data_IF_156600630592
#
_entry.id   IF_156600630592
#
_cell.length_a   1.000
_cell.length_b   1.000
_cell.length_c   1.000
_cell.angle_alpha   90.00
_cell.angle_beta   90.00
_cell.angle_gamma   90.00
#
_symmetry.space_group_name_H-M   'P 1'
#
loop_
_entity.id
_entity.type
_entity.pdbx_description
1 polymer ?
#
# COMPACT_ATOMS: atom_id res chain seq x y z
N UNK A 1 -15.69 11.03 -13.03
CA UNK A 1 -14.22 10.43 -13.55
C UNK A 1 -14.02 9.03 -13.21
N UNK A 2 -13.62 8.40 -11.56
CA UNK A 2 -13.71 6.48 -11.92
C UNK A 2 -14.65 5.82 -12.72
N UNK A 3 -15.75 6.14 -12.98
CA UNK A 3 -16.29 5.14 -13.73
C UNK A 3 -16.06 5.01 -15.54
N UNK A 4 -15.42 6.96 -15.83
CA UNK A 4 -14.76 6.79 -17.39
C UNK A 4 -13.62 6.09 -17.69
N UNK A 5 -12.79 6.11 -16.53
CA UNK A 5 -11.88 4.78 -16.28
C UNK A 5 -12.13 3.26 -16.54
N UNK A 6 -13.02 3.49 -15.39
CA UNK A 6 -13.57 1.55 -16.05
C UNK A 6 -14.15 1.10 -17.35
N UNK A 7 -15.01 2.45 -17.48
CA UNK A 7 -15.56 2.18 -18.92
C UNK A 7 -14.54 2.37 -19.85
N UNK A 8 -13.80 3.26 -19.98
CA UNK A 8 -12.48 3.10 -20.85
C UNK A 8 -11.81 1.47 -21.21
N UNK A 9 -11.40 1.30 -19.61
CA UNK A 9 -10.45 -0.28 -19.38
C UNK A 9 -11.25 -1.05 -20.34
N UNK A 10 -12.87 -1.17 -20.13
CA UNK A 10 -13.95 -2.27 -20.05
C UNK A 10 -13.86 -2.18 -21.87
N UNK A 11 -14.11 -1.34 -22.43
CA UNK A 11 -13.77 -1.20 -23.99
C UNK A 11 -12.47 -1.31 -24.74
N UNK A 12 -11.62 -0.93 -23.98
CA UNK A 12 -10.08 -1.47 -24.64
C UNK A 12 -10.13 -3.15 -24.42
N UNK A 13 -10.44 -3.60 -23.61
CA UNK A 13 -10.85 -5.11 -23.75
C UNK A 13 -11.61 -5.58 -24.57
N UNK A 14 -12.84 -4.69 -25.15
CA UNK A 14 -13.68 -5.31 -26.13
C UNK A 14 -13.41 -5.09 -27.39
N UNK A 15 -12.35 -3.84 -27.67
CA UNK A 15 -11.46 -3.23 -28.88
C UNK A 15 -10.41 -4.60 -29.32
N UNK A 16 -9.76 -5.14 -27.59
CA UNK A 16 -8.27 -5.77 -28.05
C UNK A 16 -8.98 -7.42 -28.34
N UNK A 17 -10.33 -8.10 -27.81
CA UNK A 17 -11.25 -9.50 -28.31
C UNK A 17 -11.11 -8.99 -29.89
N UNK A 18 -12.19 -8.06 -30.30
CA UNK A 18 -12.21 -8.06 -31.68
C UNK A 18 -11.11 -7.52 -32.59
N UNK A 19 -9.80 -7.65 -31.83
CA UNK A 19 -8.71 -7.08 -32.71
C UNK A 19 -8.39 -6.03 -33.22
N UNK A 20 -9.33 -5.09 -33.26
CA UNK A 20 -9.35 -3.66 -33.56
C UNK A 20 -8.32 -3.12 -33.51
N UNK A 21 -6.91 -3.08 -33.86
CA UNK A 21 -5.32 -2.32 -33.28
C UNK A 21 -5.62 -1.06 -32.98
N UNK A 22 -5.81 -0.33 -34.40
CA UNK A 22 -5.43 1.11 -34.83
C UNK A 22 -6.53 1.79 -33.50
N UNK A 23 -7.81 1.35 -33.07
CA UNK A 23 -8.82 1.94 -32.46
C UNK A 23 -8.66 1.48 -30.72
N UNK A 24 -8.06 0.26 -30.37
CA UNK A 24 -7.66 -0.36 -28.90
C UNK A 24 -6.50 1.23 -29.26
N UNK A 25 -5.00 1.00 -29.45
CA UNK A 25 -4.08 1.48 -29.14
C UNK A 25 -4.73 3.16 -28.62
N UNK A 26 -5.11 4.22 -29.61
CA UNK A 26 -6.18 5.32 -29.23
C UNK A 26 -6.71 5.19 -28.10
N UNK A 27 -7.60 4.27 -27.85
CA UNK A 27 -8.03 3.92 -26.40
C UNK A 27 -7.28 3.41 -25.37
N UNK A 28 -6.11 2.88 -25.55
CA UNK A 28 -5.18 2.51 -24.24
C UNK A 28 -4.52 3.49 -23.90
N UNK A 29 -4.03 4.60 -25.04
CA UNK A 29 -3.53 5.86 -24.63
C UNK A 29 -4.35 6.62 -23.81
N UNK A 30 -5.29 6.94 -24.32
CA UNK A 30 -6.74 7.92 -23.94
C UNK A 30 -6.55 7.18 -22.39
N UNK A 31 -6.60 6.23 -22.17
CA UNK A 31 -6.82 5.30 -20.53
C UNK A 31 -5.69 5.41 -20.00
N UNK A 32 -4.62 5.69 -20.48
CA UNK A 32 -3.33 5.54 -20.03
C UNK A 32 -3.25 6.98 -19.13
N UNK A 33 -3.50 7.75 -19.89
CA UNK A 33 -3.56 9.08 -19.54
C UNK A 33 -4.32 9.87 -18.24
N UNK A 34 -5.84 9.15 -18.99
CA UNK A 34 -6.98 10.00 -17.38
C UNK A 34 -6.69 8.86 -16.37
N UNK A 35 -5.97 7.47 -16.55
CA UNK A 35 -5.70 7.00 -15.28
C UNK A 35 -4.23 7.82 -14.25
N UNK A 36 -3.56 7.91 -15.27
CA UNK A 36 -2.08 8.52 -14.57
C UNK A 36 -2.81 10.19 -13.86
N UNK A 37 -3.79 10.52 -14.23
CA UNK A 37 -4.13 12.06 -14.04
C UNK A 37 -5.07 11.79 -12.76
N UNK A 38 -5.37 10.81 -12.66
CA UNK A 38 -6.73 10.56 -11.66
C UNK A 38 -5.71 9.83 -10.19
N UNK A 39 -4.77 8.66 -10.89
CA UNK A 39 -4.29 8.22 -9.82
C UNK A 39 -2.59 8.43 -9.48
N UNK A 40 -2.27 8.98 -10.61
CA UNK A 40 -0.27 9.62 -10.21
C UNK A 40 -0.38 11.01 -9.99
N UNK A 41 -1.45 12.03 -10.51
CA UNK A 41 -1.42 13.19 -9.71
C UNK A 41 -0.89 13.97 -10.87
N UNK A 42 -0.20 13.55 -11.64
CA UNK A 42 0.18 14.24 -13.31
C UNK A 42 -0.50 13.06 -14.31
N UNK A 43 -1.13 13.87 -15.05
CA UNK A 43 -1.88 13.66 -16.78
C UNK A 43 -0.82 13.37 -17.37
N UNK A 44 -0.70 12.40 -18.73
CA UNK A 44 0.55 12.84 -19.53
C UNK A 44 0.46 13.90 -20.02
N UNK A 45 -0.69 15.26 -19.92
CA UNK A 45 -0.01 16.83 -20.25
C UNK A 45 0.27 17.39 -19.09
N UNK A 46 0.09 17.38 -17.42
CA UNK A 46 0.64 17.83 -16.63
C UNK A 46 2.20 17.86 -16.72
N UNK A 47 2.98 18.56 -17.14
CA UNK A 47 4.32 18.63 -17.51
C UNK A 47 5.09 18.81 -16.10
N UNK A 48 4.79 18.51 -15.11
CA UNK A 48 5.60 18.93 -13.63
C UNK A 48 6.30 17.44 -13.19
N UNK A 49 8.09 18.05 -13.42
CA UNK A 49 9.25 16.87 -13.24
C UNK A 49 9.29 15.22 -14.18
N UNK A 50 10.66 14.88 -14.39
CA UNK A 50 10.58 13.56 -15.13
C UNK A 50 10.10 12.75 -14.80
N UNK A 51 9.95 12.25 -13.35
CA UNK A 51 8.87 11.43 -12.95
C UNK A 51 7.89 10.98 -13.59
N UNK A 52 6.95 11.42 -13.72
CA UNK A 52 5.61 11.55 -14.14
C UNK A 52 5.61 11.48 -15.20
N UNK A 53 6.28 11.55 -16.42
CA UNK A 53 6.31 11.22 -17.78
C UNK A 53 6.73 9.78 -18.07
N UNK A 54 8.40 9.51 -16.99
CA UNK A 54 8.10 7.98 -16.95
C UNK A 54 7.47 7.33 -16.49
N UNK A 55 6.20 7.64 -15.61
CA UNK A 55 5.41 6.66 -14.79
C UNK A 55 4.47 6.76 -15.83
N UNK A 56 3.72 7.61 -16.19
CA UNK A 56 2.87 7.41 -17.70
C UNK A 56 3.32 6.87 -18.64
N UNK A 57 4.57 6.98 -19.35
CA UNK A 57 5.29 6.32 -20.02
C UNK A 57 5.13 4.25 -19.87
N UNK A 58 5.41 3.78 -18.59
CA UNK A 58 5.72 2.70 -17.89
C UNK A 58 3.64 1.96 -18.01
N UNK A 59 3.06 3.05 -17.61
CA UNK A 59 1.77 2.57 -17.71
C UNK A 59 1.27 2.63 -19.13
N UNK A 60 1.81 3.16 -19.63
CA UNK A 60 1.31 3.15 -21.53
C UNK A 60 1.57 1.49 -21.61
N UNK A 61 3.37 1.51 -21.53
CA UNK A 61 3.80 0.24 -22.15
C UNK A 61 2.75 -0.94 -21.13
N UNK A 62 2.84 -1.01 -19.88
CA UNK A 62 2.19 -1.83 -19.10
C UNK A 62 0.62 -2.69 -19.76
N UNK A 63 0.04 -1.58 -20.06
CA UNK A 63 -1.59 -1.35 -20.60
C UNK A 63 -1.37 -2.04 -22.01
N UNK A 64 -0.76 -1.44 -22.82
CA UNK A 64 -0.29 -1.85 -24.31
C UNK A 64 -0.07 -3.77 -24.36
N UNK A 65 0.99 -4.15 -23.53
CA UNK A 65 1.68 -5.46 -23.29
C UNK A 65 0.57 -6.30 -22.96
N UNK A 66 -0.23 -5.94 -21.99
CA UNK A 66 -1.28 -6.68 -21.24
C UNK A 66 -2.55 -6.98 -21.83
N UNK A 67 -2.99 -5.70 -22.70
CA UNK A 67 -3.67 -6.35 -23.29
C UNK A 67 -3.57 -6.72 -24.98
N UNK A 68 -2.49 -7.04 -25.45
CA UNK A 68 -1.99 -7.53 -26.22
C UNK A 68 -2.05 -8.76 -26.19
N UNK A 69 -1.54 -9.34 -25.25
CA UNK A 69 -1.65 -11.10 -24.53
C UNK A 69 -3.09 -11.12 -24.09
N UNK A 70 -4.02 -10.10 -23.92
CA UNK A 70 -5.01 -10.26 -23.70
C UNK A 70 -6.28 -10.97 -25.09
N UNK A 71 -5.78 -10.25 -25.99
CA UNK A 71 -6.12 -10.09 -27.22
C UNK A 71 -5.67 -11.62 -28.21
N UNK A 72 -4.76 -12.41 -27.78
CA UNK A 72 -4.34 -13.24 -28.23
C UNK A 72 -4.91 -14.67 -27.38
N UNK A 73 -4.95 -14.44 -26.33
CA UNK A 73 -5.15 -15.17 -25.13
C UNK A 73 -7.20 -15.59 -25.36
N UNK A 74 -7.73 -14.74 -25.34
CA UNK A 74 -8.94 -14.20 -25.71
C UNK A 74 -9.70 -15.34 -26.67
N UNK A 75 -8.85 -16.06 -27.60
CA UNK A 75 -9.14 -16.61 -28.93
C UNK A 75 -9.60 -17.88 -28.59
N UNK A 76 -8.83 -17.91 -27.34
CA UNK A 76 -9.24 -19.60 -26.34
C UNK A 76 -10.01 -19.65 -25.33
N UNK A 77 -11.34 -18.61 -25.19
CA UNK A 77 -12.25 -19.00 -24.44
C UNK A 77 -12.11 -18.63 -23.38
N UNK A 78 -12.50 -19.50 -22.25
CA UNK A 78 -12.28 -19.89 -20.68
C UNK A 78 -11.05 -20.20 -20.54
N UNK A 79 -10.42 -21.06 -20.77
CA UNK A 79 -8.92 -21.11 -20.99
C UNK A 79 -7.84 -20.22 -21.02
N UNK A 80 -8.51 -19.77 -21.82
CA UNK A 80 -7.76 -18.14 -22.34
C UNK A 80 -7.59 -17.37 -21.60
N UNK A 81 -9.12 -16.72 -21.04
CA UNK A 81 -9.31 -15.82 -19.72
C UNK A 81 -8.59 -16.26 -18.32
N UNK A 82 -8.48 -17.48 -17.93
CA UNK A 82 -8.24 -18.04 -16.97
C UNK A 82 -6.66 -17.72 -17.11
N UNK A 83 -5.69 -18.34 -18.28
CA UNK A 83 -4.67 -17.72 -17.70
C UNK A 83 -4.12 -16.87 -18.10
N UNK A 84 -4.91 -15.79 -19.03
CA UNK A 84 -4.71 -14.52 -18.63
C UNK A 84 -4.52 -13.54 -17.16
N UNK A 85 -5.67 -14.07 -16.61
CA UNK A 85 -5.85 -13.62 -15.23
C UNK A 85 -5.05 -13.83 -14.26
N UNK A 86 -4.59 -15.11 -14.12
CA UNK A 86 -3.54 -15.56 -13.91
C UNK A 86 -2.18 -14.95 -14.08
N UNK A 87 -1.38 -14.55 -15.13
CA UNK A 87 -0.40 -14.40 -15.63
C UNK A 87 -0.54 -12.83 -14.91
N UNK A 88 -1.79 -12.19 -15.26
CA UNK A 88 -1.70 -11.00 -14.50
C UNK A 88 -1.13 -10.98 -12.91
N UNK A 89 -2.19 -11.45 -12.60
CA UNK A 89 -2.06 -11.55 -10.92
C UNK A 89 -1.31 -12.33 -10.08
N UNK A 90 -0.04 -13.08 -11.29
CA UNK A 90 1.55 -13.41 -10.68
C UNK A 90 2.60 -12.21 -10.83
N UNK A 91 1.82 -11.12 -11.89
CA UNK A 91 3.08 -9.95 -11.54
C UNK A 91 3.03 -9.48 -10.37
N UNK A 92 1.85 -8.93 -9.82
CA UNK A 92 1.74 -8.74 -9.13
C UNK A 92 2.16 -8.97 -7.31
N UNK A 93 1.80 -10.58 -7.33
CA UNK A 93 2.10 -11.51 -6.41
C UNK A 93 3.46 -11.42 -6.31
N UNK A 94 4.54 -11.87 -7.52
CA UNK A 94 6.05 -11.46 -7.58
C UNK A 94 6.27 -10.10 -7.17
N UNK A 95 5.74 -9.30 -6.79
CA UNK A 95 6.36 -7.74 -6.55
C UNK A 95 6.85 -6.91 -7.99
N UNK A 96 6.86 -7.25 -9.30
CA UNK A 96 6.99 -7.03 -10.41
C UNK A 96 6.62 -5.56 -10.50
N UNK A 97 4.50 -5.48 -10.45
CA UNK A 97 3.73 -4.43 -10.75
C UNK A 97 3.01 -4.49 -9.74
N UNK A 98 3.06 -3.24 -9.38
CA UNK A 98 1.61 -2.76 -7.96
C UNK A 98 0.04 -3.50 -8.82
N UNK A 99 -0.98 -4.06 -8.32
CA UNK A 99 -1.72 -4.16 -9.43
C UNK A 99 -2.69 -3.03 -9.83
N UNK A 100 -2.54 -2.65 -11.18
CA UNK A 100 -2.79 -1.58 -11.55
C UNK A 100 -4.45 -1.41 -12.15
N UNK A 101 -5.28 -2.69 -11.44
CA UNK A 101 -6.80 -2.71 -11.61
C UNK A 101 -7.78 -1.91 -11.18
N UNK A 102 -8.40 -0.98 -12.42
CA UNK A 102 -9.02 0.46 -12.23
C UNK A 102 -10.50 0.19 -11.10
N UNK A 103 -10.58 -1.06 -11.38
CA UNK A 103 -11.95 -1.55 -10.45
C UNK A 103 -11.22 -1.70 -8.95
N UNK A 104 -10.09 -1.85 -8.39
CA UNK A 104 -9.69 -1.54 -7.09
C UNK A 104 -10.18 -0.36 -6.68
N UNK A 105 -10.65 1.05 -7.21
CA UNK A 105 -10.93 2.12 -6.17
C UNK A 105 -12.05 1.93 -6.32
N UNK A 106 -12.49 1.54 -7.00
CA UNK A 106 -14.08 1.44 -6.78
C UNK A 106 -14.40 0.33 -5.09
N UNK A 107 -13.83 -0.14 -4.76
CA UNK A 107 -14.40 -0.27 -3.55
C UNK A 107 -14.49 0.30 -2.26
N UNK A 108 -13.64 2.10 -2.40
CA UNK A 108 -14.72 2.84 -1.57
C UNK A 108 -16.09 3.23 -1.66
N UNK A 109 -16.66 2.92 -2.93
CA UNK A 109 -17.92 3.68 -3.45
C UNK A 109 -18.69 2.68 -3.34
N UNK A 110 -18.10 1.44 -3.77
CA UNK A 110 -19.07 0.18 -4.22
C UNK A 110 -18.28 -1.03 -3.26
N UNK A 111 -17.88 -1.15 -2.08
CA UNK A 111 -17.55 -2.62 -1.80
C UNK A 111 -18.88 -3.40 -1.34
N UNK A 112 -19.77 -3.51 -1.51
CA UNK A 112 -20.38 -5.04 -1.77
C UNK A 112 -20.50 -5.23 -2.84
N UNK A 113 -20.04 -4.96 -4.01
CA UNK A 113 -20.52 -5.46 -5.32
C UNK A 113 -19.08 -6.10 -5.85
N UNK A 114 -18.26 -5.64 -4.70
CA UNK A 114 -16.47 -6.71 -5.24
C UNK A 114 -16.15 -7.96 -4.43
N UNK A 115 -15.50 -8.65 -5.14
CA UNK A 115 -14.64 -9.68 -4.27
C UNK A 115 -14.09 -8.73 -3.11
N UNK A 116 -14.66 -9.65 -2.36
CA UNK A 116 -14.37 -9.57 -0.68
C UNK A 116 -13.96 -10.58 0.29
N UNK A 117 -12.85 -11.52 -0.26
CA UNK A 117 -12.30 -12.90 0.30
C UNK A 117 -11.35 -12.20 1.57
N UNK A 118 -10.77 -13.36 2.17
CA UNK A 118 -9.65 -12.76 3.35
C UNK A 118 -8.24 -13.07 2.45
N UNK A 119 -8.34 -13.39 0.93
CA UNK A 119 -6.77 -13.98 0.07
C UNK A 119 -7.10 -12.50 -0.94
N UNK A 120 -6.38 -11.54 -0.27
CA UNK A 120 -6.06 -10.45 -1.31
C UNK A 120 -6.10 -10.97 -2.57
N UNK A 121 -4.99 -12.11 -3.01
CA UNK A 121 -4.60 -12.69 -4.39
C UNK A 121 -5.60 -13.19 -5.22
N UNK A 122 -6.68 -13.70 -3.81
CA UNK A 122 -7.73 -14.36 -5.04
C UNK A 122 -9.01 -13.08 -5.43
N UNK A 123 -8.88 -11.98 -4.25
CA UNK A 123 -9.83 -11.18 -5.29
C UNK A 123 -9.17 -10.68 -6.31
N UNK A 124 -7.83 -10.52 -6.43
CA UNK A 124 -7.27 -9.48 -7.65
C UNK A 124 -7.59 -10.57 -8.82
N UNK A 125 -7.03 -11.76 -8.66
CA UNK A 125 -7.61 -13.05 -9.77
C UNK A 125 -8.80 -12.50 -10.32
N UNK A 126 -9.81 -12.68 -9.24
CA UNK A 126 -11.29 -12.27 -9.75
C UNK A 126 -11.34 -11.03 -10.60
N UNK A 127 -10.68 -10.19 -9.78
CA UNK A 127 -11.32 -8.39 -10.84
C UNK A 127 -10.29 -8.70 -12.43
N UNK A 128 -9.13 -9.59 -12.49
CA UNK A 128 -8.67 -9.68 -13.83
C UNK A 128 -10.10 -10.25 -14.60
N UNK A 129 -10.06 -12.33 -14.23
CA UNK A 129 -11.07 -12.79 -14.49
C UNK A 129 -12.18 -12.16 -15.15
N UNK A 130 -12.99 -11.22 -14.44
CA UNK A 130 -13.93 -10.26 -15.01
C UNK A 130 -14.30 -9.69 -16.21
N UNK A 131 -13.05 -8.54 -16.56
CA UNK A 131 -12.91 -8.46 -17.80
C UNK A 131 -12.74 -9.41 -19.02
N UNK A 132 -11.61 -10.35 -18.58
CA UNK A 132 -11.41 -11.19 -19.63
C UNK A 132 -12.54 -11.69 -19.86
N UNK A 133 -13.42 -12.47 -19.12
CA UNK A 133 -14.34 -13.11 -19.62
C UNK A 133 -15.28 -12.45 -20.22
N UNK A 134 -16.23 -11.31 -19.86
CA UNK A 134 -17.36 -10.41 -20.67
C UNK A 134 -16.83 -10.73 -21.79
N UNK A 135 -15.84 -10.26 -22.23
CA UNK A 135 -14.83 -9.70 -23.28
C UNK A 135 -15.16 -10.55 -24.47
N UNK A 136 -14.33 -11.90 -24.15
CA UNK A 136 -14.31 -12.92 -24.85
C UNK A 136 -15.05 -13.55 -25.42
N UNK A 137 -14.54 -13.65 -27.11
CA UNK A 137 -16.15 -14.01 -27.80
C UNK A 137 -15.87 -15.30 -27.87
N UNK A 138 -15.79 -16.03 -27.61
CA UNK A 138 -15.60 -17.78 -27.84
C UNK A 138 -16.48 -18.45 -26.05
N UNK A 139 -16.98 -17.43 -25.13
CA UNK A 139 -17.24 -17.78 -24.15
C UNK A 139 -18.88 -17.55 -24.28
N UNK A 140 -19.76 -18.71 -24.15
CA UNK A 140 -21.54 -18.86 -24.01
C UNK A 140 -22.23 -17.44 -23.01
N UNK A 141 -22.75 -16.92 -23.85
CA UNK A 141 -23.65 -15.99 -22.86
C UNK A 141 -23.90 -16.15 -21.18
N UNK A 142 -24.40 -17.48 -20.77
CA UNK A 142 -25.05 -17.89 -19.95
C UNK A 142 -23.63 -17.89 -18.76
N UNK A 143 -22.76 -18.42 -19.01
CA UNK A 143 -21.64 -18.55 -18.52
C UNK A 143 -20.73 -17.44 -18.10
N UNK A 144 -21.22 -16.29 -19.01
CA UNK A 144 -20.61 -14.90 -18.93
C UNK A 144 -21.07 -14.13 -17.67
N UNK A 145 -22.30 -14.74 -17.73
CA UNK A 145 -23.69 -14.28 -16.85
C UNK A 145 -23.41 -14.70 -15.33
N UNK A 146 -23.12 -16.09 -15.18
CA UNK A 146 -22.58 -16.86 -14.41
C UNK A 146 -21.33 -16.57 -13.11
N UNK A 147 -20.50 -16.15 -14.53
CA UNK A 147 -18.96 -15.66 -13.91
C UNK A 147 -19.60 -14.29 -13.15
N UNK A 148 -20.15 -13.32 -13.66
CA UNK A 148 -20.42 -12.06 -12.80
C UNK A 148 -21.25 -12.00 -11.84
N UNK A 149 -21.76 -13.14 -11.62
CA UNK A 149 -22.55 -13.22 -10.08
C UNK A 149 -21.68 -14.04 -9.19
N UNK A 150 -20.63 -14.46 -9.59
CA UNK A 150 -19.62 -15.13 -8.55
C UNK A 150 -18.63 -14.57 -7.31
N UNK A 151 -18.24 -13.24 -7.60
CA UNK A 151 -18.13 -12.28 -6.92
C UNK A 151 -19.05 -11.69 -6.12
N UNK A 152 -20.18 -12.02 -6.43
CA UNK A 152 -21.30 -11.49 -5.01
C UNK A 152 -21.50 -12.69 -4.26
N UNK A 153 -21.10 -14.21 -4.62
CA UNK A 153 -21.54 -14.94 -3.50
C UNK A 153 -20.13 -15.15 -2.57
N UNK A 154 -18.92 -14.69 -2.96
CA UNK A 154 -17.67 -14.66 -2.37
C UNK A 154 -16.71 -13.65 -1.65
N UNK A 155 -17.52 -13.60 -0.26
CA UNK A 155 -17.57 -12.70 0.98
C UNK A 155 -17.04 -13.45 1.88
N UNK A 156 -16.33 -13.19 2.54
CA UNK A 156 -16.19 -13.59 4.29
C UNK A 156 -16.44 -12.76 5.00
N UNK A 157 -17.24 -13.31 6.35
CA UNK A 157 -17.47 -12.90 6.95
C UNK A 157 -16.79 -11.94 7.87
N UNK A 158 -17.07 -10.70 7.77
CA UNK A 158 -16.08 -10.22 8.95
C UNK A 158 -16.43 -10.26 10.27
N UNK A 159 -15.08 -11.02 11.07
CA UNK A 159 -15.24 -11.46 12.40
C UNK A 159 -14.72 -10.22 13.64
N UNK A 160 -14.85 -9.02 13.56
CA UNK A 160 -13.77 -7.93 14.49
C UNK A 160 -14.56 -8.35 16.08
N UNK A 161 -13.43 -8.77 16.85
CA UNK A 161 -14.37 -9.20 18.78
C UNK A 161 -13.16 -8.75 19.49
N UNK A 162 -12.26 -7.43 19.09
CA UNK A 162 -12.13 -7.01 19.88
C UNK A 162 -12.00 -5.93 20.44
N UNK A 163 -11.53 -5.44 21.61
CA UNK A 163 -12.11 -3.67 22.35
C UNK A 163 -11.22 -2.71 20.92
N UNK A 164 -11.78 -1.39 21.33
CA UNK A 164 -11.36 -0.58 20.75
C UNK A 164 -9.86 -0.25 20.99
N UNK A 165 -8.87 -0.14 20.18
CA UNK A 165 -7.36 0.54 20.23
C UNK A 165 -7.10 1.83 20.02
N UNK A 166 -6.88 2.24 21.23
CA UNK A 166 -6.43 3.45 21.45
C UNK A 166 -4.74 3.97 20.93
N UNK A 167 -4.81 4.78 19.98
CA UNK A 167 -3.77 4.76 19.15
C UNK A 167 -2.94 6.34 18.83
N UNK A 168 -1.76 6.30 19.50
CA UNK A 168 -1.19 7.76 18.72
C UNK A 168 -0.35 7.31 17.25
N UNK A 169 -0.66 8.18 16.57
CA UNK A 169 0.01 8.57 14.86
C UNK A 169 1.44 9.62 14.97
N UNK A 170 2.22 9.14 14.86
CA UNK A 170 3.31 9.92 15.23
C UNK A 170 4.19 10.32 13.19
N UNK A 171 3.82 11.22 12.87
CA UNK A 171 4.22 11.38 11.62
C UNK A 171 5.79 12.09 11.94
N UNK A 172 6.94 11.91 11.64
CA UNK A 172 8.41 11.85 11.91
C UNK A 172 8.65 13.16 11.15
N UNK A 173 8.46 12.74 9.58
CA UNK A 173 8.98 14.15 8.59
C UNK A 173 8.53 15.15 9.47
N UNK A 174 6.41 15.42 9.39
CA UNK A 174 6.52 16.35 9.56
C UNK A 174 6.82 16.89 11.13
N UNK A 175 7.03 16.34 11.56
CA UNK A 175 7.18 16.86 13.36
C UNK A 175 8.26 17.45 12.70
N UNK A 176 9.75 16.83 12.52
CA UNK A 176 10.82 17.84 12.22
C UNK A 176 11.09 18.45 11.05
N UNK A 177 9.98 18.79 10.14
CA UNK A 177 9.75 19.89 8.95
C UNK A 177 9.31 21.49 9.80
N UNK A 178 8.57 21.10 10.96
CA UNK A 178 7.95 21.86 11.68
C UNK A 178 9.23 22.36 13.28
N UNK A 179 9.34 21.48 13.79
CA UNK A 179 10.79 21.82 14.86
C UNK A 179 11.88 21.76 14.24
N UNK A 180 12.50 21.57 13.54
CA UNK A 180 13.61 21.90 12.56
C UNK A 180 14.50 20.55 13.44
N UNK A 181 15.57 20.52 13.05
CA UNK A 181 16.23 19.36 12.99
C UNK A 181 16.71 19.05 14.61
N UNK A 182 16.74 19.99 15.58
CA UNK A 182 17.10 20.29 16.93
C UNK A 182 15.59 20.13 17.72
N UNK A 183 14.34 19.87 17.26
CA UNK A 183 13.37 19.56 17.97
C UNK A 183 13.52 18.59 18.84
N UNK A 184 13.20 18.93 20.10
CA UNK A 184 12.88 17.73 21.19
C UNK A 184 11.98 16.29 21.39
N UNK A 185 12.18 15.75 19.93
CA UNK A 185 10.91 14.96 19.82
C UNK A 185 10.17 14.01 20.73
N UNK A 186 11.01 13.64 21.95
CA UNK A 186 10.80 12.44 22.91
C UNK A 186 10.01 13.06 23.47
N UNK A 187 10.43 14.39 24.61
CA UNK A 187 9.84 15.32 25.40
C UNK A 187 7.97 15.44 24.87
N UNK A 188 8.18 16.02 23.05
CA UNK A 188 7.07 16.81 23.32
C UNK A 188 5.81 15.35 22.99
N UNK A 189 6.52 14.30 22.14
CA UNK A 189 5.71 13.00 22.04
C UNK A 189 5.40 12.10 23.56
N UNK A 190 6.07 12.33 24.46
CA UNK A 190 6.09 12.16 26.09
C UNK A 190 4.93 13.05 26.88
N UNK A 191 4.70 14.46 26.04
CA UNK A 191 3.72 15.37 26.85
C UNK A 191 2.35 15.16 26.09
N UNK A 192 2.67 15.14 24.82
CA UNK A 192 1.21 14.68 24.21
C UNK A 192 0.71 13.15 24.84
N UNK A 193 1.21 12.04 25.43
CA UNK A 193 0.72 11.46 25.39
C UNK A 193 0.42 10.98 26.81
N UNK A 194 0.98 12.33 27.94
CA UNK A 194 1.04 12.03 29.11
C UNK A 194 -0.31 11.85 30.13
N UNK A 195 -1.30 12.82 29.55
CA UNK A 195 -3.10 12.87 30.01
C UNK A 195 -3.99 11.47 29.05
N UNK A 196 -3.63 10.53 28.16
CA UNK A 196 -4.27 10.02 27.01
C UNK A 196 -4.00 8.98 27.59
N UNK A 197 -5.29 8.27 27.21
CA UNK A 197 -5.39 6.76 27.21
C UNK A 197 -4.72 6.21 26.46
N UNK A 198 -3.55 6.03 26.31
CA UNK A 198 -2.92 5.27 24.68
C UNK A 198 -2.67 3.70 25.18
N UNK A 199 -2.65 2.80 23.78
CA UNK A 199 -2.36 1.49 24.10
C UNK A 199 -1.42 1.62 23.02
N UNK A 200 -0.91 2.21 21.99
CA UNK A 200 -0.12 1.78 21.34
C UNK A 200 0.15 3.26 20.66
N UNK A 201 1.44 3.44 19.95
CA UNK A 201 2.32 4.59 19.32
C UNK A 201 2.70 4.18 18.04
N UNK A 202 2.42 4.72 17.03
CA UNK A 202 3.00 4.25 15.99
C UNK A 202 3.35 5.32 15.14
N UNK A 203 4.94 5.55 14.71
CA UNK A 203 5.66 6.34 13.83
C UNK A 203 5.59 5.97 12.46
N UNK A 204 5.73 6.51 11.16
CA UNK A 204 5.58 6.68 10.36
C UNK A 204 7.09 6.25 9.77
N UNK A 205 7.37 5.53 8.48
CA UNK A 205 8.26 5.32 7.45
C UNK A 205 9.29 7.12 7.97
N UNK A 206 10.23 6.65 8.29
CA UNK A 206 11.31 7.77 8.02
C UNK A 206 12.71 7.54 7.93
N UNK A 207 13.25 8.47 7.58
CA UNK A 207 15.22 8.71 7.37
C UNK A 207 15.35 9.55 8.49
N UNK A 208 14.71 9.92 9.65
CA UNK A 208 15.41 10.74 10.68
C UNK A 208 15.77 9.55 11.61
N UNK A 209 15.81 8.32 11.73
CA UNK A 209 16.33 7.46 12.92
C UNK A 209 16.30 5.89 11.71
N UNK A 210 17.54 5.43 12.49
CA UNK A 210 18.17 4.34 11.64
C UNK A 210 19.39 4.07 11.96
N UNK A 211 20.49 3.71 11.60
CA UNK A 211 21.52 3.22 11.28
C UNK A 211 22.58 3.30 10.04
N UNK A 212 22.36 4.14 9.02
CA UNK A 212 22.32 4.40 7.46
C UNK A 212 23.42 5.27 7.55
N UNK A 213 23.64 5.99 8.60
CA UNK A 213 24.42 6.99 8.70
C UNK A 213 25.14 7.49 10.52
N UNK A 214 26.22 7.85 11.04
CA UNK A 214 26.48 8.21 12.15
C UNK A 214 25.66 9.31 13.07
N UNK A 215 25.54 10.11 12.46
CA UNK A 215 24.31 11.33 12.98
C UNK A 215 23.12 10.89 13.33
N UNK A 216 22.39 9.72 12.31
CA UNK A 216 21.01 9.42 12.35
C UNK A 216 20.96 8.40 13.44
N UNK A 217 22.09 7.21 13.64
CA UNK A 217 22.68 6.20 14.60
C UNK A 217 22.50 6.78 15.96
N UNK A 218 23.08 8.16 16.20
CA UNK A 218 23.61 8.64 17.03
C UNK A 218 21.80 9.10 18.06
N UNK A 219 21.23 9.78 17.04
CA UNK A 219 19.78 10.50 17.36
C UNK A 219 19.16 9.01 17.77
N UNK A 220 18.95 7.77 17.12
CA UNK A 220 18.48 6.88 17.52
C UNK A 220 18.58 6.22 18.78
N UNK A 221 19.71 6.10 18.61
CA UNK A 221 20.57 5.21 20.48
C UNK A 221 20.22 6.40 21.62
N UNK A 222 20.03 7.63 20.93
CA UNK A 222 19.53 8.66 22.21
C UNK A 222 17.79 8.62 22.57
N UNK A 223 16.86 8.34 21.32
CA UNK A 223 15.84 7.73 21.33
C UNK A 223 15.76 6.58 22.27
N UNK A 224 16.11 5.60 21.70
CA UNK A 224 15.73 4.36 22.48
C UNK A 224 16.47 4.73 23.90
N UNK A 225 17.15 5.23 24.05
CA UNK A 225 17.43 5.38 26.13
C UNK A 225 16.69 6.23 26.20
N UNK A 226 16.47 7.02 25.53
CA UNK A 226 15.20 7.78 26.35
C UNK A 226 14.14 7.29 26.70
N UNK A 227 13.60 6.27 25.91
CA UNK A 227 11.97 5.58 25.56
C UNK A 227 12.50 4.31 26.54
N UNK A 228 14.14 3.30 27.22
CA UNK A 228 13.92 3.14 27.86
C UNK A 228 13.74 3.67 29.61
N UNK A 229 14.79 4.64 29.68
CA UNK A 229 14.65 5.83 30.90
C UNK A 229 13.49 5.68 31.99
N UNK A 230 12.72 5.81 30.47
CA UNK A 230 11.36 6.51 31.05
C UNK A 230 10.58 5.75 31.28
N UNK A 231 10.77 4.38 31.26
CA UNK A 231 9.90 3.11 30.78
C UNK A 231 8.45 3.02 29.83
N UNK A 232 8.72 3.96 28.62
CA UNK A 232 7.98 4.25 28.20
C UNK A 232 7.41 2.98 27.13
N UNK A 233 7.80 2.31 27.06
CA UNK A 233 8.00 0.82 26.33
C UNK A 233 7.32 -0.12 27.48
N UNK A 234 7.10 0.26 28.53
CA UNK A 234 6.43 -0.39 29.52
C UNK A 234 4.67 -0.10 29.48
N UNK A 235 4.84 1.34 29.15
CA UNK A 235 3.57 2.05 29.26
C UNK A 235 2.42 1.71 27.92
N UNK A 236 3.41 1.61 27.05
CA UNK A 236 2.63 1.63 25.65
C UNK A 236 3.22 0.56 24.56
N UNK A 237 3.00 -0.23 24.12
CA UNK A 237 3.35 -0.81 22.19
C UNK A 237 3.92 0.10 21.71
N UNK A 238 5.10 0.40 20.77
CA UNK A 238 5.59 0.99 20.47
C UNK A 238 6.24 0.49 18.83
N UNK A 239 5.47 0.69 17.97
CA UNK A 239 5.73 0.34 16.46
C UNK A 239 6.65 1.68 15.64
N UNK A 240 7.64 1.66 16.08
CA UNK A 240 9.03 2.64 15.10
C UNK A 240 9.12 1.90 14.04
N UNK A 241 9.64 3.03 13.47
CA UNK A 241 10.55 2.51 11.69
C UNK A 241 11.89 3.14 12.13
N UNK A 242 12.75 2.43 11.61
CA UNK A 242 14.34 2.58 11.17
C UNK A 242 14.93 2.81 9.98
N UNK A 243 15.45 3.48 9.24
CA UNK A 243 16.22 3.52 7.75
C UNK A 243 17.61 2.84 8.26
N UNK A 244 17.29 1.45 8.06
CA UNK A 244 18.76 0.76 8.54
C UNK A 244 18.79 0.53 10.10
N UNK A 245 18.56 -0.83 10.56
CA UNK A 245 19.07 -0.87 12.17
C UNK A 245 20.42 -1.46 12.71
N UNK A 246 21.24 -2.07 13.17
CA UNK A 246 22.18 -2.61 13.81
C UNK A 246 22.45 -2.86 12.01
N UNK A 247 22.89 -4.16 11.69
CA UNK A 247 23.85 -4.97 10.87
C UNK A 247 22.51 -4.76 9.51
N UNK A 248 21.27 -4.68 9.71
CA UNK A 248 20.41 -4.54 8.64
C UNK A 248 19.87 -3.28 7.41
N UNK A 249 20.64 -3.51 6.67
CA UNK A 249 20.88 -2.62 5.41
C UNK A 249 19.38 -2.56 4.46
N UNK A 250 17.89 -2.12 5.31
CA UNK A 250 17.09 -2.08 5.18
C UNK A 250 16.25 -1.38 5.83
N UNK A 251 14.72 -1.07 5.20
CA UNK A 251 14.14 -0.09 6.30
C UNK A 251 13.45 -1.33 6.98
N UNK A 252 13.34 -0.94 8.64
CA UNK A 252 12.89 -2.27 9.50
C UNK A 252 11.80 -1.29 10.31
N UNK A 253 10.48 -1.90 10.36
CA UNK A 253 9.79 -2.01 11.58
C UNK A 253 9.69 -2.85 13.01
N UNK A 254 10.44 -1.52 13.69
CA UNK A 254 10.35 -2.75 15.22
C UNK A 254 9.15 -1.87 16.27
N UNK A 255 8.24 -3.18 16.54
CA UNK A 255 8.06 -2.92 17.75
C UNK A 255 8.29 -3.51 19.09
N UNK A 256 8.22 -2.16 20.25
CA UNK A 256 8.74 -2.80 21.18
C UNK A 256 7.54 -2.92 22.70
N UNK A 257 7.18 -3.42 23.23
CA UNK A 257 7.00 -3.67 24.49
C UNK A 257 6.75 -4.75 25.52
N UNK A 258 7.36 -4.05 26.65
CA UNK A 258 7.93 -4.59 28.04
C UNK A 258 9.06 -5.09 27.34
N UNK A 259 9.53 -6.32 27.77
CA UNK A 259 10.81 -7.47 27.21
C UNK A 259 10.91 -7.68 25.56
N UNK A 260 9.79 -7.77 25.30
CA UNK A 260 9.73 -7.69 23.37
C UNK A 260 10.59 -6.56 22.64
N UNK A 261 11.04 -7.30 22.23
CA UNK A 261 11.58 -6.17 20.76
C UNK A 261 11.16 -6.99 19.60
N UNK A 262 10.25 -6.46 18.66
CA UNK A 262 10.08 -7.54 17.26
C UNK A 262 10.68 -6.68 15.89
N UNK A 263 11.46 -7.23 15.10
CA UNK A 263 11.79 -6.22 14.10
C UNK A 263 10.70 -7.26 12.85
N UNK A 264 10.81 -5.87 11.84
CA UNK A 264 10.49 -6.66 10.50
C UNK A 264 11.10 -6.00 9.34
N UNK A 265 11.89 -5.92 8.12
CA UNK A 265 12.09 -5.61 7.48
C UNK A 265 11.34 -5.65 6.39
N UNK A 266 11.30 -4.30 5.52
CA UNK A 266 10.72 -4.12 4.07
C UNK A 266 11.31 -5.45 3.21
N UNK A 267 10.02 -6.65 3.10
CA UNK A 267 10.34 -7.78 1.85
C UNK A 267 10.10 -7.26 0.44
N UNK A 268 9.56 -6.00 0.30
CA UNK A 268 9.36 -5.71 -1.40
C UNK A 268 10.21 -4.07 -1.22
N UNK A 269 11.39 -3.70 -2.04
CA UNK A 269 12.00 -2.84 -2.17
C UNK A 269 11.86 -2.18 -3.89
N UNK A 270 11.68 -0.67 -3.89
CA UNK A 270 11.28 -0.11 -5.03
C UNK A 270 12.12 -0.32 -5.79
N UNK A 271 12.31 -0.71 -7.20
CA UNK A 271 13.17 -0.76 -8.20
C UNK A 271 13.69 0.47 -9.01
N UNK A 272 15.17 0.28 -8.92
CA UNK A 272 15.60 1.56 -9.13
C UNK A 272 15.90 3.04 -8.20
N UNK A 273 14.84 2.69 -7.36
CA UNK A 273 15.12 3.98 -6.12
C UNK A 273 15.68 3.17 -4.94
N UNK A 274 15.09 2.14 -4.18
CA UNK A 274 15.73 1.52 -3.20
C UNK A 274 16.85 0.72 -2.98
N UNK A 275 17.14 -0.18 -4.46
CA UNK A 275 17.93 -1.34 -5.29
C UNK A 275 18.30 -0.82 -6.35
N UNK A 276 19.78 -1.10 -6.65
CA UNK A 276 19.81 -0.50 -8.20
C UNK A 276 18.64 -1.52 -9.48
N UNK A 277 17.93 -2.43 -9.35
CA UNK A 277 17.66 -3.05 -10.48
C UNK A 277 16.47 -3.47 -9.73
N UNK A 278 15.55 -4.62 -10.94
CA UNK A 278 14.81 -5.64 -10.34
C UNK A 278 15.28 -6.55 -9.33
N UNK A 279 16.55 -6.93 -9.63
CA UNK A 279 17.09 -7.65 -9.06
C UNK A 279 17.68 -7.46 -7.39
N UNK A 280 17.41 -7.99 -6.43
CA UNK A 280 17.95 -7.76 -4.82
C UNK A 280 18.91 -8.66 -5.05
N UNK A 281 20.06 -7.19 -4.82
CA UNK A 281 21.59 -7.70 -4.89
C UNK A 281 21.85 -7.47 -3.36
N UNK A 282 23.48 -7.96 -2.60
CA UNK A 282 23.92 -7.26 -1.63
C UNK A 282 24.30 -6.05 -2.04
N UNK A 283 23.75 -5.00 -0.98
CA UNK A 283 24.31 -3.48 -1.14
C UNK A 283 25.00 -3.48 0.52
N UNK A 284 26.69 -2.78 0.83
CA UNK A 284 27.20 -2.52 2.01
C UNK A 284 26.29 -1.10 2.68
N UNK A 285 26.20 -1.41 4.08
CA UNK A 285 25.28 -0.15 4.95
C UNK A 285 25.73 0.60 4.11
N UNK A 286 26.79 1.21 4.16
CA UNK A 286 27.32 2.35 3.36
C UNK A 286 26.89 3.49 2.20
N UNK A 287 25.95 1.99 1.56
CA UNK A 287 25.51 1.93 -0.18
C UNK A 287 23.91 3.03 0.08
N UNK A 288 23.73 3.99 -0.60
CA UNK A 288 22.38 4.56 -0.93
C UNK A 288 21.06 3.31 -1.13
N UNK A 289 21.68 2.32 -1.52
CA UNK A 289 20.94 1.33 -1.60
C UNK A 289 20.73 0.64 -0.68
N UNK A 290 19.47 -0.46 -0.61
CA UNK A 290 18.93 -1.35 0.55
C UNK A 290 19.18 -2.97 -0.02
N UNK A 291 19.01 -3.74 1.09
CA UNK A 291 19.16 -4.75 0.64
C UNK A 291 18.09 -6.13 1.36
N UNK A 292 17.35 -6.41 0.98
CA UNK A 292 16.55 -7.21 1.63
C UNK A 292 17.15 -8.90 1.75
N UNK A 293 17.42 -9.10 3.32
CA UNK A 293 18.09 -10.45 2.96
C UNK A 293 16.89 -11.70 3.88
N UNK A 294 16.38 -12.36 3.67
CA UNK A 294 15.16 -13.37 3.90
C UNK A 294 15.77 -14.09 5.60
N UNK A 295 16.73 -13.64 5.77
CA UNK A 295 17.04 -14.25 7.74
C UNK A 295 16.74 -13.68 8.52
N UNK A 296 16.10 -11.93 8.40
CA UNK A 296 15.37 -10.67 8.76
C UNK A 296 14.30 -10.71 9.18
N UNK A 297 13.81 -12.08 8.23
CA UNK A 297 12.09 -11.59 8.09
C UNK A 297 11.50 -11.90 9.39
N UNK A 298 11.65 -11.34 9.97
CA UNK A 298 11.23 -11.37 11.26
C UNK A 298 9.32 -11.01 11.30
N UNK A 299 8.37 -11.66 11.48
CA UNK A 299 7.20 -11.49 11.94
C UNK A 299 6.59 -9.93 11.28
N UNK A 300 5.72 -10.62 10.03
CA UNK A 300 4.94 -9.54 9.89
C UNK A 300 3.59 -8.75 10.70
N UNK A 301 3.49 -10.00 11.23
CA UNK A 301 1.84 -10.30 12.36
C UNK A 301 2.65 -10.19 13.95
N UNK A 302 2.35 -8.98 14.40
CA UNK A 302 2.65 -9.16 15.58
C UNK A 302 1.33 -9.47 16.44
N UNK A 303 1.53 -9.76 17.80
CA UNK A 303 0.60 -10.08 18.39
C UNK A 303 0.25 -8.85 19.84
N UNK A 304 -0.41 -8.17 20.09
CA UNK A 304 -0.52 -6.95 21.24
C UNK A 304 -1.95 -7.02 21.71
N UNK A 305 -2.72 -7.15 23.22
CA UNK A 305 -3.63 -6.75 23.60
C UNK A 305 -4.51 -7.88 22.98
N UNK A 306 -4.43 -9.19 22.86
CA UNK A 306 -5.35 -10.15 21.99
C UNK A 306 -5.71 -9.85 21.00
N UNK A 307 -4.82 -8.45 20.26
CA UNK A 307 -4.81 -8.27 18.92
C UNK A 307 -3.85 -8.53 17.81
N UNK A 308 -4.44 -9.14 16.50
CA UNK A 308 -3.44 -9.17 15.68
C UNK A 308 -2.81 -8.48 14.80
N UNK A 309 -1.88 -7.65 14.73
CA UNK A 309 -1.64 -6.92 13.77
C UNK A 309 -0.73 -7.15 13.02
N UNK A 310 -1.38 -6.73 11.67
CA UNK A 310 -0.17 -6.92 10.23
C UNK A 310 0.20 -5.69 10.23
N UNK A 311 1.61 -5.83 9.95
CA UNK A 311 2.27 -4.44 9.98
C UNK A 311 3.35 -4.32 8.12
N UNK A 312 3.29 -3.74 7.07
CA UNK A 312 3.87 -3.04 6.07
C UNK A 312 4.35 -1.72 6.11
N UNK A 313 5.45 -1.99 5.65
CA UNK A 313 6.24 -0.73 5.03
C UNK A 313 6.09 -0.99 3.51
N UNK A 314 5.42 0.66 3.21
CA UNK A 314 5.36 1.18 2.23
C UNK A 314 4.82 0.35 0.72
N UNK A 315 5.27 0.87 -0.02
CA UNK A 315 5.20 -0.08 -1.21
C UNK A 315 5.14 -1.58 -0.81
N UNK A 316 5.54 -2.37 -0.16
CA UNK A 316 5.52 -3.66 0.45
C UNK A 316 3.84 -3.90 0.46
N UNK A 317 3.10 -3.07 1.12
CA UNK A 317 1.67 -2.60 1.69
C UNK A 317 1.00 -2.53 0.14
N UNK A 318 1.47 -2.74 -1.03
CA UNK A 318 0.80 -2.19 -2.13
C UNK A 318 0.27 -3.27 -3.32
N UNK A 319 1.34 -4.03 -2.45
CA UNK A 319 0.69 -5.99 -3.44
C UNK A 319 0.36 -7.21 -2.31
N UNK A 320 -0.40 -7.65 -3.38
CA UNK A 320 -1.50 -9.18 -2.85
C UNK A 320 -1.32 -9.64 -2.08
N UNK A 321 -1.58 -10.30 -0.53
CA UNK A 321 -1.13 -11.04 -0.03
C UNK A 321 -1.91 -12.47 -0.09
N UNK A 322 -0.87 -13.90 -0.20
CA UNK A 322 -1.22 -14.89 -1.01
C UNK A 322 -1.76 -15.52 0.21
N UNK A 323 -1.74 -15.51 1.43
CA UNK A 323 -2.31 -16.14 3.25
C UNK A 323 -3.18 -15.16 3.50
N UNK A 324 -4.31 -16.40 3.41
CA UNK A 324 -5.25 -16.11 4.46
C UNK A 324 -4.57 -16.10 6.26
N UNK A 325 -4.50 -15.14 6.70
CA UNK A 325 -4.42 -14.89 7.64
C UNK A 325 -5.25 -13.98 8.59
N UNK A 326 -5.87 -14.88 9.48
CA UNK A 326 -6.36 -13.65 10.71
C UNK A 326 -5.99 -12.43 11.07
N UNK A 327 -6.20 -11.48 10.76
CA UNK A 327 -6.02 -10.17 11.19
C UNK A 327 -6.80 -9.60 11.96
N UNK A 328 -6.45 -8.51 13.08
CA UNK A 328 -8.06 -7.67 13.61
C UNK A 328 -7.25 -6.18 13.13
N UNK A 329 -6.37 -5.92 12.77
CA UNK A 329 -5.91 -4.84 12.30
C UNK A 329 -4.47 -4.86 11.04
N UNK A 330 -4.73 -4.00 10.24
CA UNK A 330 -3.29 -3.61 9.15
C UNK A 330 -2.88 -2.17 9.73
N UNK A 331 -1.57 -2.23 9.52
CA UNK A 331 -0.69 -0.99 9.52
C UNK A 331 0.12 -0.80 8.64
N UNK A 332 0.20 -0.22 8.11
CA UNK A 332 1.31 0.59 6.42
C UNK A 332 1.79 1.98 7.25
N UNK A 333 3.50 1.62 7.44
CA UNK A 333 3.96 2.87 8.06
C UNK A 333 4.77 3.27 6.71
N UNK A 334 4.54 4.72 6.10
CA UNK A 334 4.66 5.22 5.00
C UNK A 334 5.37 6.54 4.73
N UNK A 335 5.76 7.04 3.71
CA UNK A 335 6.56 8.15 3.17
C UNK A 335 6.86 8.23 1.53
N UNK A 336 5.20 8.91 1.28
CA UNK A 336 5.16 8.93 0.40
C UNK A 336 5.64 10.67 -0.30
N UNK A 337 6.39 11.29 0.34
CA UNK A 337 6.76 12.73 0.24
C UNK A 337 7.13 12.90 -1.60
N UNK A 338 8.07 11.59 -2.20
CA UNK A 338 8.29 11.71 -3.28
C UNK A 338 7.68 11.83 -4.09
N UNK A 339 6.16 11.48 -3.51
CA UNK A 339 5.59 12.00 -4.85
C UNK A 339 4.64 13.36 -5.18
N UNK A 340 4.68 13.85 -3.51
CA UNK A 340 4.23 15.56 -2.92
C UNK A 340 4.74 16.41 -4.09
N UNK A 341 5.36 16.78 -4.95
CA UNK A 341 5.80 17.48 -6.10
C UNK A 341 4.15 18.14 -6.83
N UNK A 342 2.90 17.70 -6.29
CA UNK A 342 2.01 17.46 -7.24
C UNK A 342 0.82 18.18 -6.53
N UNK A 343 0.19 18.86 -6.97
CA UNK A 343 -1.47 20.40 -7.30
C UNK A 343 -2.43 18.63 -6.34
N UNK A 344 -2.57 17.36 -5.98
CA UNK A 344 -3.00 16.68 -6.18
C UNK A 344 -2.59 15.16 -5.39
N UNK A 345 -1.46 15.25 -4.62
CA UNK A 345 -0.77 14.97 -3.71
C UNK A 345 -1.85 14.33 -2.62
N UNK A 346 -3.14 14.54 -2.15
CA UNK A 346 -4.23 14.21 -1.35
C UNK A 346 -4.83 13.05 -2.38
N UNK A 347 -5.02 12.83 -3.44
CA UNK A 347 -5.53 11.91 -4.00
C UNK A 347 -4.32 10.74 -4.13
N UNK A 348 -3.21 10.85 -4.57
CA UNK A 348 -2.02 9.51 -4.26
C UNK A 348 -1.83 9.24 -3.00
N UNK A 349 -2.48 9.96 -1.83
CA UNK A 349 -2.51 9.79 -0.52
C UNK A 349 -3.63 8.68 -0.60
N UNK A 350 -4.48 8.84 -0.76
CA UNK A 350 -5.91 8.24 -0.79
C UNK A 350 -6.50 6.81 -1.37
N UNK A 351 -5.84 7.04 -2.69
CA UNK A 351 -5.67 5.93 -4.09
C UNK A 351 -4.81 5.10 -3.60
N UNK A 352 -3.68 5.21 -2.69
CA UNK A 352 -2.63 4.30 -2.16
C UNK A 352 -2.98 3.74 -1.00
N UNK A 353 -3.79 4.49 -0.34
CA UNK A 353 -4.17 3.54 0.89
C UNK A 353 -5.66 2.59 1.00
N UNK A 354 -6.10 3.21 -0.63
CA UNK A 354 -7.12 1.87 -0.84
C UNK A 354 -6.90 0.96 -2.17
N UNK A 355 -5.56 0.47 -2.08
CA UNK A 355 -4.54 0.04 -3.05
C UNK A 355 -4.29 -1.19 -2.12
N UNK A 356 -3.69 -0.41 -1.09
CA UNK A 356 -3.03 -1.05 0.34
C UNK A 356 -3.98 -1.89 0.83
N UNK A 357 -5.34 -1.43 1.18
CA UNK A 357 -6.59 -1.93 2.10
C UNK A 357 -6.25 -3.26 1.16
N UNK A 358 -7.10 -2.64 -0.39
CA UNK A 358 -6.89 -3.98 -1.28
C UNK A 358 -5.98 -4.84 -1.15
N UNK A 359 -5.03 -4.46 -0.55
CA UNK A 359 -3.36 -5.87 -1.18
C UNK A 359 -3.84 -7.04 0.16
N UNK A 360 -3.58 -6.02 1.43
CA UNK A 360 -3.39 -6.47 3.17
C UNK A 360 -4.79 -6.88 3.87
N UNK A 361 -5.16 -6.09 3.52
CA UNK A 361 -6.44 -5.94 4.55
C UNK A 361 -8.04 -5.71 3.87
N UNK A 362 -8.39 -6.36 3.11
CA UNK A 362 -9.91 -6.35 2.22
C UNK A 362 -10.52 -6.91 3.00
N UNK A 363 -10.66 -7.32 4.25
CA UNK A 363 -11.58 -7.39 5.34
C UNK A 363 -11.50 -6.72 6.87
N UNK A 364 -10.48 -6.06 7.55
CA UNK A 364 -10.17 -5.35 8.42
C UNK A 364 -9.56 -3.96 8.24
N UNK A 365 -9.75 -2.87 9.09
CA UNK A 365 -9.27 -1.88 9.54
C UNK A 365 -7.90 -2.10 8.82
N UNK A 366 -7.66 -1.03 8.03
CA UNK A 366 -6.43 -0.10 7.68
C UNK A 366 -5.80 1.00 8.56
N UNK A 367 -4.82 1.17 8.81
CA UNK A 367 -4.31 2.44 9.01
C UNK A 367 -2.67 2.73 8.26
N UNK A 368 -3.02 3.59 7.24
CA UNK A 368 -1.58 4.19 6.42
C UNK A 368 -0.94 5.13 7.02
N UNK A 369 -0.28 5.17 7.92
CA UNK A 369 0.48 6.19 8.30
C UNK A 369 1.68 7.04 7.59
N UNK A 370 1.15 7.74 7.30
CA UNK A 370 2.11 8.75 6.50
C UNK A 370 3.26 9.78 7.42
N UNK A 371 4.51 9.80 6.60
CA UNK A 371 5.67 10.59 6.74
C UNK A 371 5.20 12.06 7.12
N UNK A 372 4.49 12.64 6.07
CA UNK A 372 4.75 14.23 6.09
C UNK A 372 3.59 14.92 5.75
N UNK A 373 2.67 14.23 6.26
CA UNK A 373 1.02 14.05 6.79
C UNK A 373 -0.01 13.86 5.70
N UNK A 374 -1.08 13.56 5.95
CA UNK A 374 -2.41 13.09 4.57
C UNK A 374 -2.29 11.41 5.38
N UNK A 375 -2.40 11.13 7.07
CA UNK A 375 -2.57 9.74 7.17
C UNK A 375 -4.05 9.20 6.84
N UNK A 376 -4.07 7.88 6.57
CA UNK A 376 -5.43 7.62 6.23
C UNK A 376 -5.91 6.36 7.03
N UNK A 377 -7.04 6.31 7.47
CA UNK A 377 -7.72 5.16 8.14
C UNK A 377 -8.78 4.69 7.62
N UNK A 378 -8.70 3.35 6.84
CA UNK A 378 -10.20 2.44 6.42
C UNK A 378 -10.52 1.65 7.30
N UNK A 379 -11.85 2.26 7.72
CA UNK A 379 -12.33 1.11 8.24
C UNK A 379 -12.86 -0.10 7.65
N UNK A 380 -13.68 -1.35 8.06
CA UNK A 380 -13.84 -2.84 7.71
C UNK A 380 -15.07 -2.37 6.94
N UNK A 381 -15.76 -1.11 6.03
CA UNK A 381 -16.34 -0.95 5.58
C UNK A 381 -15.98 -0.34 4.53
N UNK A 382 -14.80 0.22 4.44
CA UNK A 382 -14.29 0.69 3.40
C UNK A 382 -14.48 2.14 3.36
N UNK A 383 -14.83 2.57 4.59
CA UNK A 383 -15.00 4.13 4.90
C UNK A 383 -13.88 4.81 5.51
N UNK A 384 -13.33 6.25 4.97
CA UNK A 384 -12.66 6.62 5.72
C UNK A 384 -12.44 7.97 6.29
N UNK A 385 -11.90 8.09 7.27
CA UNK A 385 -11.63 8.80 8.24
C UNK A 385 -11.08 10.19 7.79
N UNK A 386 -12.19 11.11 7.18
CA UNK A 386 -11.74 12.32 6.58
C UNK A 386 -11.12 13.09 7.73
N UNK A 387 -11.44 13.17 8.91
CA UNK A 387 -11.35 13.95 10.02
C UNK A 387 -9.87 13.83 10.62
N UNK A 388 -9.42 12.65 10.62
CA UNK A 388 -8.17 11.99 10.96
C UNK A 388 -7.15 12.60 9.57
N UNK A 389 -7.63 12.20 8.53
CA UNK A 389 -7.05 12.88 7.07
C UNK A 389 -6.72 14.29 7.20
N UNK A 390 -7.38 14.79 7.31
CA UNK A 390 -7.56 16.32 7.22
C UNK A 390 -6.71 16.80 8.68
N UNK A 391 -6.56 16.64 9.53
CA UNK A 391 -6.18 16.76 10.54
C UNK A 391 -4.40 16.41 10.70
N UNK A 392 -4.17 15.54 10.25
CA UNK A 392 -2.79 14.42 9.95
C UNK A 392 -1.75 15.61 8.70
N UNK A 393 -2.41 16.09 7.77
CA UNK A 393 -1.48 17.35 7.14
C UNK A 393 -1.33 18.23 7.59
N UNK A 394 -1.31 18.57 9.04
CA UNK A 394 -0.66 19.25 9.62
C UNK A 394 -0.67 19.28 11.25
N UNK A 395 -0.97 18.45 11.98
CA UNK A 395 -0.19 17.16 13.03
C UNK A 395 0.47 16.76 13.23
N UNK A 396 1.67 16.97 13.87
CA UNK A 396 2.55 15.97 13.51
C UNK A 396 2.63 14.51 14.57
N UNK A 397 1.55 14.60 15.86
CA UNK A 397 0.92 13.96 16.73
C UNK A 397 -0.40 13.79 16.76
N UNK A 398 -0.80 12.58 16.42
CA UNK A 398 -2.72 12.42 16.09
C UNK A 398 -3.22 11.38 17.71
N UNK A 399 -4.76 11.45 17.78
CA UNK A 399 -4.70 10.41 18.38
C UNK A 399 -5.92 10.20 17.89
N UNK A 400 -6.44 8.49 17.82
CA UNK A 400 -7.23 8.05 17.11
C UNK A 400 -7.82 6.25 18.40
N UNK A 401 -9.17 6.45 17.69
CA UNK A 401 -9.44 4.50 18.45
C UNK A 401 -10.16 4.25 17.31
N UNK A 402 -9.66 2.57 17.19
CA UNK A 402 -10.11 1.70 16.28
C UNK A 402 -10.63 0.38 16.70
#
# INVERSE_FOLDING_TARGET
MKFIIVLLYFFAYYLAARKRWARLFFTIFLYSIIFSGIYFSGGFLEYYGSSNLYLSFVLLCYNMITLVIYSFLSSYGLPGACLYALLLTSLSVFGMFIPLNPLIVLYYDYPGILPRTDIPVLNLLMLNIIPAVIFSQKILFPLRFLMLLFPLLWKTPVNITHNPLNIVIVQVGLYFKKAGARGNFYTDLNDFVRNKKVDLVILSENVFFGYKNDYIKERTKHLLEQLKDNRFHYKYGILMNFYGYKNINNVVSAFWHKEEFLLHQKSKLIPFFEKKSFYNSPEPSTSPFLYYKRTYNEQDILYFNNIKMSVHICYEGLFPEGKSQRKDISIVQSDYSWLSDNHKYDNTLINGSILSKFSVSPNTPLINVQNYGGTVLIDKNWKIDMDLFNRSKTEPFLFTQI
#
